data_IF_711603311895
#
_entry.id   IF_711603311895
#
_cell.length_a   1.000
_cell.length_b   1.000
_cell.length_c   1.000
_cell.angle_alpha   90.00
_cell.angle_beta   90.00
_cell.angle_gamma   90.00
#
_symmetry.space_group_name_H-M   'P 1'
#
loop_
_entity.id
_entity.type
_entity.pdbx_description
1 polymer ?
#
# COMPACT_ATOMS: atom_id res chain seq x y z
N UNK A 1 25.70 -1.87 6.92
CA UNK A 1 24.14 -0.83 7.06
C UNK A 1 23.31 -1.48 8.01
N UNK A 2 23.10 0.26 8.98
CA UNK A 2 22.27 -0.59 10.32
C UNK A 2 20.97 -0.86 10.12
N UNK A 3 20.51 -2.02 10.33
CA UNK A 3 18.46 -2.19 9.84
C UNK A 3 17.87 -2.01 11.19
N UNK A 4 17.88 -0.56 11.05
CA UNK A 4 17.02 0.10 12.24
C UNK A 4 15.16 -0.42 11.62
N UNK A 5 14.78 -1.63 11.67
CA UNK A 5 13.69 -1.99 12.19
C UNK A 5 12.85 -1.88 12.89
N UNK A 6 13.39 -0.99 14.64
CA UNK A 6 13.03 -0.66 15.67
C UNK A 6 12.84 0.75 15.14
N UNK A 7 13.67 1.70 14.32
CA UNK A 7 13.62 3.31 14.12
C UNK A 7 11.92 3.15 13.27
N UNK A 8 11.78 2.27 12.53
CA UNK A 8 10.83 2.17 11.66
C UNK A 8 9.34 2.09 12.59
N UNK A 9 9.71 1.23 13.50
CA UNK A 9 8.43 0.84 14.21
C UNK A 9 7.87 1.76 14.74
N UNK A 10 8.99 2.04 15.67
CA UNK A 10 8.91 3.90 16.34
C UNK A 10 8.18 4.79 15.76
N UNK A 11 8.41 4.93 14.47
CA UNK A 11 8.13 6.11 13.47
C UNK A 11 7.03 5.82 12.81
N UNK A 12 6.42 4.39 12.24
CA UNK A 12 5.13 3.97 11.98
C UNK A 12 4.22 4.64 13.20
N UNK A 13 4.26 3.53 14.18
CA UNK A 13 3.67 4.21 15.52
C UNK A 13 3.16 5.41 15.62
N UNK A 14 4.26 6.41 15.88
CA UNK A 14 4.13 7.88 16.22
C UNK A 14 3.16 8.17 14.89
N UNK A 15 3.25 8.15 13.40
CA UNK A 15 2.60 8.43 12.77
C UNK A 15 1.25 7.73 12.65
N UNK A 16 1.07 6.32 13.09
CA UNK A 16 -0.05 6.10 13.64
C UNK A 16 -1.61 6.66 14.56
N UNK A 17 -0.33 7.49 15.55
CA UNK A 17 -1.32 8.61 16.55
C UNK A 17 -0.95 10.24 16.42
N UNK A 18 -0.72 10.17 15.21
CA UNK A 18 -0.72 11.51 14.24
C UNK A 18 0.24 12.34 14.89
N UNK A 19 1.26 11.99 15.77
CA UNK A 19 2.86 12.24 15.76
C UNK A 19 3.60 12.80 14.44
N UNK A 20 3.83 13.05 13.34
CA UNK A 20 4.63 13.63 12.80
C UNK A 20 5.94 14.47 12.69
N UNK A 21 6.70 13.87 11.96
CA UNK A 21 8.21 14.58 12.06
C UNK A 21 8.54 15.04 10.57
N UNK A 22 9.26 16.11 10.54
CA UNK A 22 9.88 16.57 8.93
C UNK A 22 10.40 15.11 8.20
N UNK A 23 9.78 15.16 7.26
CA UNK A 23 10.49 13.82 5.84
C UNK A 23 11.61 13.34 6.61
N UNK A 24 12.62 14.72 6.44
CA UNK A 24 14.32 14.44 6.55
C UNK A 24 14.64 13.10 7.47
N UNK A 25 13.37 13.26 8.73
CA UNK A 25 13.75 12.22 9.76
C UNK A 25 13.08 10.62 8.91
N UNK A 26 12.68 10.68 8.09
CA UNK A 26 12.52 9.55 7.88
C UNK A 26 13.91 9.12 6.37
N UNK A 27 14.91 8.46 7.72
CA UNK A 27 15.75 7.85 7.13
C UNK A 27 15.85 6.50 6.98
N UNK A 28 15.67 6.10 6.32
CA UNK A 28 15.70 3.96 6.13
C UNK A 28 16.98 3.28 5.19
N UNK A 29 17.82 1.94 5.97
CA UNK A 29 18.50 1.54 5.03
C UNK A 29 17.97 0.59 3.78
N UNK A 30 18.32 0.71 2.61
CA UNK A 30 17.99 -0.30 1.73
C UNK A 30 17.32 -1.69 2.41
N UNK A 31 17.77 -2.48 3.42
CA UNK A 31 17.31 -3.47 3.65
C UNK A 31 16.07 -3.76 4.65
N UNK A 32 15.48 -2.06 4.94
CA UNK A 32 14.49 -2.11 5.39
C UNK A 32 13.21 -1.71 4.42
N UNK A 33 13.64 -1.28 3.55
CA UNK A 33 12.93 -1.42 1.90
C UNK A 33 12.32 -2.35 1.90
N UNK A 34 13.31 -3.43 1.51
CA UNK A 34 13.22 -4.64 1.31
C UNK A 34 12.25 -5.84 1.61
N UNK A 35 12.50 -5.55 3.15
CA UNK A 35 11.34 -6.44 3.86
C UNK A 35 10.16 -5.69 3.99
N UNK A 36 10.02 -4.14 4.42
CA UNK A 36 8.52 -3.58 4.26
C UNK A 36 7.60 -3.83 2.77
N UNK A 37 8.47 -4.11 1.56
CA UNK A 37 7.79 -4.30 0.42
C UNK A 37 7.79 -5.61 0.70
N UNK A 38 8.53 -6.37 1.32
CA UNK A 38 8.32 -8.19 0.96
C UNK A 38 6.97 -8.68 2.31
N UNK A 39 6.82 -8.11 3.23
CA UNK A 39 5.79 -7.93 3.85
C UNK A 39 4.12 -7.52 3.30
N UNK A 40 4.66 -5.93 3.25
CA UNK A 40 3.13 -5.71 2.12
C UNK A 40 3.02 -6.38 1.04
N UNK A 41 3.92 -6.77 0.20
CA UNK A 41 3.47 -7.45 -0.88
C UNK A 41 2.48 -9.22 -0.53
N UNK A 42 2.92 -9.73 0.53
CA UNK A 42 2.18 -10.52 1.26
C UNK A 42 1.58 -10.55 1.87
N UNK A 43 0.69 -9.00 2.59
CA UNK A 43 -0.46 -8.45 2.79
C UNK A 43 -1.46 -8.76 1.25
N UNK A 44 -0.92 -7.72 0.15
CA UNK A 44 -1.76 -7.39 -1.07
C UNK A 44 -1.52 -9.40 -1.54
N UNK A 45 -0.87 -9.81 -1.52
CA UNK A 45 -0.97 -11.56 -2.19
C UNK A 45 -2.33 -11.96 -1.32
N UNK A 46 -2.64 -11.33 -0.17
CA UNK A 46 -3.36 -12.46 0.86
C UNK A 46 -4.58 -11.61 0.31
N UNK A 47 -5.10 -10.29 0.11
CA UNK A 47 -5.90 -9.56 -0.09
C UNK A 47 -5.95 -10.03 -1.82
N UNK A 48 -5.83 -10.35 -2.59
CA UNK A 48 -5.91 -10.74 -4.07
C UNK A 48 -6.15 -11.96 -3.81
N UNK A 49 -5.78 -12.91 -3.08
CA UNK A 49 -6.07 -14.18 -3.01
C UNK A 49 -7.32 -15.09 -3.35
N UNK A 50 -8.59 -14.00 -3.30
CA UNK A 50 -9.94 -14.77 -3.72
C UNK A 50 -10.24 -14.65 -5.07
N UNK A 51 -9.41 -13.80 -5.69
CA UNK A 51 -9.77 -12.92 -7.31
C UNK A 51 -8.36 -13.78 -8.14
N UNK A 52 -7.05 -13.70 -7.82
CA UNK A 52 -6.40 -13.94 -8.25
C UNK A 52 -5.67 -15.86 -8.10
N UNK A 53 -5.76 -16.38 -7.06
CA UNK A 53 -6.50 -18.01 -6.48
C UNK A 53 -5.10 -18.08 -5.39
N UNK A 54 -4.13 -18.94 -5.70
CA UNK A 54 -3.41 -19.03 -4.03
C UNK A 54 -1.56 -19.59 -4.97
N UNK A 55 -1.38 -19.33 -6.34
CA UNK A 55 -0.97 -19.77 -6.83
C UNK A 55 0.63 -18.70 -6.65
N UNK A 56 1.61 -19.21 -7.13
CA UNK A 56 3.13 -18.76 -6.91
C UNK A 56 2.83 -17.29 -8.00
N UNK A 57 2.42 -17.63 -8.65
CA UNK A 57 1.89 -15.51 -9.56
C UNK A 57 1.25 -14.84 -8.96
N UNK A 58 0.05 -15.54 -8.06
CA UNK A 58 -0.70 -14.59 -7.31
C UNK A 58 0.31 -13.79 -6.23
N UNK A 59 1.18 -14.78 -5.62
CA UNK A 59 2.00 -13.84 -4.84
C UNK A 59 2.86 -13.10 -5.65
N UNK A 60 3.35 -13.61 -6.62
CA UNK A 60 4.70 -12.69 -7.21
C UNK A 60 3.67 -11.19 -7.68
N UNK A 61 2.33 -11.52 -7.75
CA UNK A 61 1.20 -10.21 -8.23
C UNK A 61 1.65 -9.60 -7.05
N UNK A 62 1.36 -10.03 -5.82
CA UNK A 62 1.34 -9.35 -4.76
C UNK A 62 2.08 -8.40 -4.05
N UNK A 63 3.49 -8.95 -4.16
CA UNK A 63 4.83 -8.11 -4.28
C UNK A 63 4.66 -7.28 -5.40
N UNK A 64 4.98 -7.55 -6.78
CA UNK A 64 4.71 -6.32 -7.71
C UNK A 64 3.88 -5.38 -7.44
N UNK A 65 2.70 -5.42 -6.62
CA UNK A 65 1.75 -4.28 -6.00
C UNK A 65 2.14 -3.47 -5.21
N UNK A 66 2.63 -4.33 -4.35
CA UNK A 66 3.28 -3.47 -2.86
C UNK A 66 4.33 -2.48 -3.88
N UNK A 67 5.46 -2.68 -4.41
CA UNK A 67 6.57 -2.01 -4.68
C UNK A 67 6.05 -0.73 -6.33
N UNK A 68 4.40 -1.19 -6.66
CA UNK A 68 4.24 -0.05 -7.66
C UNK A 68 3.32 0.77 -6.80
N UNK A 69 2.68 0.49 -5.94
CA UNK A 69 1.99 1.21 -5.59
C UNK A 69 3.20 2.25 -4.21
N UNK A 70 3.89 1.44 -3.90
CA UNK A 70 5.22 2.50 -3.15
C UNK A 70 5.51 3.47 -4.16
N UNK A 71 5.79 3.07 -5.15
CA UNK A 71 6.73 3.82 -6.54
C UNK A 71 6.04 4.70 -7.06
N UNK A 72 5.02 4.99 -7.62
CA UNK A 72 3.86 5.82 -8.04
C UNK A 72 3.39 6.35 -6.45
N UNK A 73 2.94 5.87 -5.35
CA UNK A 73 2.61 6.96 -4.03
C UNK A 73 3.47 7.96 -3.90
N UNK A 74 4.88 7.74 -4.10
CA UNK A 74 6.34 8.27 -3.76
C UNK A 74 6.57 9.15 -4.54
N UNK A 75 6.39 9.08 -5.98
CA UNK A 75 6.49 9.76 -6.96
C UNK A 75 5.69 11.19 -7.09
N UNK A 76 3.87 10.82 -6.85
CA UNK A 76 2.95 11.23 -6.81
C UNK A 76 3.52 12.85 -6.12
N UNK A 77 3.58 12.02 -5.01
CA UNK A 77 3.91 13.04 -3.57
C UNK A 77 4.83 14.04 -4.04
N UNK A 78 6.23 13.18 -4.86
CA UNK A 78 7.69 13.96 -4.85
C UNK A 78 7.03 14.95 -5.80
N UNK A 79 6.22 15.07 -7.00
CA UNK A 79 5.86 15.72 -8.10
C UNK A 79 4.66 17.06 -7.77
N UNK A 80 3.65 16.70 -7.14
CA UNK A 80 2.28 17.27 -6.64
C UNK A 80 2.37 17.87 -5.20
N UNK A 81 3.08 17.01 -4.57
CA UNK A 81 3.17 17.83 -2.54
C UNK A 81 4.66 18.96 -2.80
N UNK A 82 5.17 19.75 -3.17
CA UNK A 82 6.22 20.50 -2.85
C UNK A 82 5.48 21.32 -1.49
N UNK A 83 6.74 21.61 -1.01
CA UNK A 83 6.35 22.51 -0.11
C UNK A 83 6.31 23.82 -0.41
N UNK A 84 5.34 25.06 0.70
CA UNK A 84 4.50 25.98 -0.10
C UNK A 84 5.75 27.62 -0.59
N UNK A 85 6.94 27.00 0.02
CA UNK A 85 8.56 27.54 -0.96
C UNK A 85 8.80 26.98 -2.41
N UNK A 86 8.00 25.94 -2.47
CA UNK A 86 8.30 25.54 -3.87
C UNK A 86 9.71 23.89 -3.61
N UNK A 87 10.09 24.00 -2.09
CA UNK A 87 10.84 22.98 -1.79
C UNK A 87 10.69 21.47 -2.22
N UNK A 88 10.97 20.92 -2.81
CA UNK A 88 10.77 18.65 -3.08
C UNK A 88 10.80 18.46 -1.86
N UNK A 89 9.97 17.86 -1.17
CA UNK A 89 9.84 17.29 0.28
C UNK A 89 9.99 15.20 -0.39
N UNK A 90 11.34 14.94 0.40
CA UNK A 90 11.62 13.58 0.32
C UNK A 90 10.67 12.50 0.81
N UNK A 91 9.61 12.13 0.17
CA UNK A 91 8.69 11.34 0.88
C UNK A 91 8.58 9.77 1.60
N UNK A 92 10.05 9.34 0.36
CA UNK A 92 10.06 7.94 0.37
C UNK A 92 10.07 7.45 1.54
N UNK A 93 11.07 7.88 2.80
CA UNK A 93 10.63 7.31 3.92
C UNK A 93 9.45 7.42 4.70
N UNK A 94 8.26 8.35 4.84
CA UNK A 94 7.43 8.61 5.05
C UNK A 94 6.58 7.64 5.05
N UNK A 95 6.38 7.43 3.59
CA UNK A 95 5.21 6.64 2.79
C UNK A 95 5.71 5.27 3.39
N UNK A 96 6.85 4.91 3.49
CA UNK A 96 7.46 3.21 3.86
C UNK A 96 7.26 3.10 5.10
N UNK A 97 7.05 4.06 6.25
CA UNK A 97 6.58 3.53 7.52
C UNK A 97 5.23 3.87 7.36
N UNK A 98 4.21 4.36 6.73
CA UNK A 98 3.02 4.17 6.72
C UNK A 98 2.53 2.89 6.32
N UNK A 99 3.35 2.66 5.02
CA UNK A 99 2.80 1.40 4.20
C UNK A 99 3.18 0.23 5.59
N UNK A 100 4.31 0.04 6.36
CA UNK A 100 4.17 -1.13 7.39
C UNK A 100 3.64 -0.93 8.44
N UNK A 101 2.76 0.16 8.51
CA UNK A 101 1.06 -0.35 8.95
C UNK A 101 0.47 -1.07 8.66
N UNK A 102 0.21 -1.62 7.47
CA UNK A 102 -0.86 -2.25 6.80
C UNK A 102 -0.12 -3.84 7.15
N UNK A 103 0.96 -3.89 7.82
CA UNK A 103 1.62 -5.52 8.25
C UNK A 103 0.82 -6.29 9.02
N UNK A 104 0.57 -5.44 10.52
CA UNK A 104 -0.85 -6.35 11.30
C UNK A 104 -1.77 -6.74 10.17
N UNK A 105 -2.40 -6.58 9.29
CA UNK A 105 -3.61 -7.02 8.18
C UNK A 105 -3.14 -8.89 8.14
N UNK A 106 -1.56 -9.24 8.35
CA UNK A 106 -1.19 -10.73 7.95
C UNK A 106 -1.78 -11.58 9.06
N UNK A 107 -2.64 -10.68 10.89
CA UNK A 107 -3.51 -11.58 11.60
C UNK A 107 -4.29 -12.14 10.98
N UNK A 108 -4.75 -11.58 10.17
CA UNK A 108 -6.56 -12.33 9.50
C UNK A 108 -5.80 -13.24 8.64
N UNK A 109 -4.45 -14.52 8.70
CA UNK A 109 -4.41 -15.50 8.62
C UNK A 109 -4.61 -16.71 9.28
N UNK A 110 -3.96 -16.09 10.43
CA UNK A 110 -4.12 -17.42 11.42
C UNK A 110 -5.78 -17.08 12.03
N UNK A 111 -6.27 -15.83 12.32
CA UNK A 111 -7.56 -15.21 12.75
C UNK A 111 -8.52 -14.33 12.34
N UNK A 112 -8.93 -15.20 11.04
CA UNK A 112 -9.77 -14.66 10.51
C UNK A 112 -11.10 -13.95 10.85
N UNK A 113 -11.88 -14.08 12.04
CA UNK A 113 -12.82 -13.20 13.03
C UNK A 113 -12.33 -11.85 12.84
N UNK A 114 -10.74 -11.72 13.07
CA UNK A 114 -9.93 -10.02 12.94
C UNK A 114 -10.21 -9.14 11.94
N UNK A 115 -10.83 -10.07 10.66
CA UNK A 115 -11.60 -8.93 9.04
C UNK A 115 -11.98 -7.80 9.72
N UNK A 116 -12.93 -7.58 10.62
CA UNK A 116 -13.56 -6.44 10.67
C UNK A 116 -12.87 -5.29 11.49
N UNK A 117 -11.87 -6.04 12.17
CA UNK A 117 -11.01 -4.85 13.19
C UNK A 117 -10.08 -4.30 12.25
N UNK A 118 -9.26 -5.51 11.47
CA UNK A 118 -7.65 -5.44 10.09
C UNK A 118 -8.76 -3.81 9.12
N UNK A 119 -10.22 -4.57 8.88
CA UNK A 119 -10.64 -2.85 8.02
C UNK A 119 -10.67 -1.26 8.65
N UNK A 120 -10.95 -1.49 9.82
CA UNK A 120 -11.05 -0.20 10.80
C UNK A 120 -9.67 -0.28 10.87
N UNK A 121 -8.66 -0.67 11.34
CA UNK A 121 -7.22 -0.41 11.34
C UNK A 121 -6.88 0.29 10.07
N UNK A 122 -7.11 -1.09 8.49
CA UNK A 122 -6.46 0.03 7.09
C UNK A 122 -6.77 1.22 7.19
N UNK A 123 -8.42 1.53 7.25
CA UNK A 123 -8.85 2.82 7.48
C UNK A 123 -8.32 4.04 7.68
N UNK A 124 -8.15 3.45 9.46
CA UNK A 124 -7.41 4.59 10.38
C UNK A 124 -6.01 4.57 9.56
N UNK A 125 -5.27 3.54 9.25
CA UNK A 125 -3.74 4.40 8.58
C UNK A 125 -3.91 4.83 7.45
N UNK A 126 -4.80 5.15 6.52
CA UNK A 126 -4.79 5.52 5.44
C UNK A 126 -4.81 6.96 5.93
N UNK A 127 -6.10 7.69 6.90
CA UNK A 127 -6.07 8.90 7.81
C UNK A 127 -5.06 9.48 8.24
N UNK A 128 -3.82 8.35 8.90
CA UNK A 128 -2.92 8.68 9.29
C UNK A 128 -1.91 9.37 8.31
N UNK A 129 -1.81 8.34 7.51
CA UNK A 129 -0.67 8.31 6.37
C UNK A 129 -1.27 9.95 5.65
N UNK A 130 -2.76 10.05 5.23
CA UNK A 130 -2.90 11.28 4.83
C UNK A 130 -2.54 12.58 5.84
N UNK A 131 -2.99 12.49 6.69
CA UNK A 131 -3.02 13.79 7.91
C UNK A 131 -1.56 14.08 8.06
N UNK A 132 -0.74 13.29 7.51
CA UNK A 132 1.11 13.29 8.06
C UNK A 132 1.59 13.79 6.46
N UNK A 133 0.32 13.46 5.56
CA UNK A 133 0.98 14.06 4.23
C UNK A 133 0.67 15.66 4.26
N UNK A 134 -0.38 15.91 4.66
CA UNK A 134 -0.76 17.23 4.87
C UNK A 134 0.14 17.87 5.39
N UNK A 135 0.27 17.46 7.29
CA UNK A 135 1.42 18.31 7.86
C UNK A 135 2.77 18.05 7.08
N UNK A 136 3.65 17.53 6.64
CA UNK A 136 4.80 17.47 6.62
C UNK A 136 4.84 17.83 5.03
N UNK A 137 3.73 17.93 4.23
CA UNK A 137 3.90 19.22 3.03
C UNK A 137 3.58 20.78 3.12
N UNK A 138 3.17 20.59 4.29
CA UNK A 138 2.63 21.94 4.10
C UNK A 138 1.07 22.38 3.59
N UNK A 139 0.77 21.05 2.61
CA UNK A 139 -0.20 21.88 1.42
C UNK A 139 -1.27 21.95 1.90
N UNK A 140 -2.43 22.21 1.11
CA UNK A 140 -3.73 22.19 1.56
C UNK A 140 -4.48 20.63 1.39
N UNK A 141 -5.76 20.34 2.29
CA UNK A 141 -6.11 19.17 2.31
C UNK A 141 -6.32 18.42 1.07
N UNK A 142 -7.42 19.37 0.36
CA UNK A 142 -7.58 19.34 -0.84
C UNK A 142 -6.55 18.85 -2.09
N UNK A 143 -5.25 19.70 -1.83
CA UNK A 143 -4.69 19.18 -2.69
C UNK A 143 -3.72 17.86 -2.74
N UNK A 144 -3.35 17.31 -1.34
CA UNK A 144 -3.42 15.74 -0.67
C UNK A 144 -4.09 15.14 -1.05
N UNK A 145 -5.52 15.03 -1.14
CA UNK A 145 -6.56 14.73 -1.69
C UNK A 145 -6.39 14.07 -3.74
N UNK A 146 -6.06 15.39 -4.10
CA UNK A 146 -5.87 15.58 -5.60
C UNK A 146 -4.83 14.25 -5.85
N UNK A 147 -3.38 14.34 -4.92
CA UNK A 147 -2.84 13.48 -5.02
C UNK A 147 -2.80 11.93 -5.15
N UNK A 148 -3.60 11.81 -3.90
CA UNK A 148 -4.20 10.94 -3.67
C UNK A 148 -5.02 10.01 -4.96
N UNK A 149 -5.97 10.61 -5.51
CA UNK A 149 -6.79 10.57 -6.96
C UNK A 149 -5.75 10.19 -8.32
N UNK A 150 -4.71 11.13 -8.27
CA UNK A 150 -3.45 10.35 -9.04
C UNK A 150 -2.94 9.40 -9.14
N UNK A 151 -2.65 8.88 -7.78
CA UNK A 151 -1.97 7.98 -7.50
C UNK A 151 -2.70 7.17 -7.65
N UNK A 152 -3.83 6.79 -7.51
CA UNK A 152 -5.00 5.84 -7.42
C UNK A 152 -5.44 5.75 -9.06
N UNK A 153 -5.56 6.37 -9.55
CA UNK A 153 -5.78 6.07 -11.18
C UNK A 153 -4.20 5.54 -12.14
N UNK A 154 -3.32 6.09 -11.70
CA UNK A 154 -2.10 6.03 -12.55
C UNK A 154 -1.52 4.02 -12.06
N UNK A 155 -1.71 4.10 -10.26
CA UNK A 155 -1.52 2.69 -10.09
C UNK A 155 -2.81 1.45 -10.40
N UNK A 156 -3.75 2.53 -10.98
CA UNK A 156 -5.12 0.74 -11.30
C UNK A 156 -4.47 0.94 -12.63
N UNK A 157 -4.04 1.81 -13.63
CA UNK A 157 -3.88 1.35 -14.93
C UNK A 157 -2.55 0.46 -14.75
N UNK A 158 -1.51 0.92 -14.07
CA UNK A 158 -0.26 0.06 -14.30
C UNK A 158 -0.53 -1.48 -13.72
N UNK A 159 -1.33 -1.34 -12.48
CA UNK A 159 -1.74 -3.01 -11.88
C UNK A 159 -2.41 -3.27 -13.38
N UNK A 160 -3.16 -3.36 -13.74
CA UNK A 160 -4.43 -3.63 -15.35
C UNK A 160 -3.19 -4.04 -16.19
N UNK A 161 -2.33 -3.33 -16.65
CA UNK A 161 -1.36 -3.43 -17.52
C UNK A 161 -0.25 -4.94 -17.11
N UNK A 162 -0.22 -4.95 -15.41
CA UNK A 162 0.60 -6.19 -15.49
C UNK A 162 -0.45 -7.25 -15.37
N UNK A 163 -1.54 -7.20 -14.77
CA UNK A 163 -2.69 -8.31 -14.60
C UNK A 163 -2.45 -8.98 -16.18
N UNK A 164 -2.88 -8.07 -17.37
CA UNK A 164 -2.93 -8.77 -18.61
C UNK A 164 -1.80 -8.84 -18.69
N UNK A 165 -0.40 -8.90 -18.35
CA UNK A 165 0.98 -9.15 -18.95
C UNK A 165 0.92 -10.92 -18.21
N UNK A 166 0.34 -10.78 -16.93
CA UNK A 166 0.56 -12.50 -16.17
C UNK A 166 -0.14 -13.24 -16.77
N UNK A 167 -1.93 -12.84 -17.16
CA UNK A 167 -2.62 -13.49 -17.82
C UNK A 167 -2.11 -13.88 -19.70
N UNK A 168 -1.67 -13.19 -20.48
CA UNK A 168 -1.09 -13.19 -21.82
C UNK A 168 0.29 -14.45 -22.16
N UNK A 169 1.34 -14.31 -20.59
CA UNK A 169 2.14 -14.90 -20.48
C UNK A 169 1.54 -16.48 -19.93
N UNK A 170 0.44 -16.53 -19.89
CA UNK A 170 0.04 -18.05 -19.02
C UNK A 170 0.19 -17.95 -17.73
N UNK A 171 1.29 -17.40 -17.00
CA UNK A 171 1.28 -17.59 -15.75
C UNK A 171 -0.13 -17.66 -14.55
N UNK A 172 -1.68 -16.33 -15.44
CA UNK A 172 -2.78 -16.46 -14.47
C UNK A 172 -3.76 -17.05 -15.77
N UNK A 173 -4.18 -17.86 -14.98
CA UNK A 173 -5.56 -18.37 -15.73
C UNK A 173 -6.84 -17.78 -16.42
N UNK A 174 -6.96 -16.98 -17.50
CA UNK A 174 -8.12 -15.94 -17.42
C UNK A 174 -9.40 -16.94 -16.88
N UNK A 175 -9.79 -18.19 -17.15
CA UNK A 175 -10.89 -18.70 -17.14
C UNK A 175 -10.97 -19.15 -15.30
N UNK A 176 -10.28 -19.26 -14.98
CA UNK A 176 -10.06 -19.11 -13.46
C UNK A 176 -10.49 -17.43 -12.88
N UNK A 177 -9.83 -16.72 -13.05
CA UNK A 177 -10.22 -15.59 -12.88
C UNK A 177 -11.44 -15.18 -13.11
N UNK A 178 -11.98 -15.04 -14.35
CA UNK A 178 -13.49 -15.04 -14.45
C UNK A 178 -14.44 -15.81 -13.65
N UNK A 179 -13.99 -17.12 -13.57
CA UNK A 179 -14.75 -18.28 -12.25
C UNK A 179 -14.50 -17.60 -10.74
N UNK A 180 -13.16 -17.35 -10.60
CA UNK A 180 -13.07 -16.64 -9.20
C UNK A 180 -14.46 -14.79 -9.27
N UNK A 181 -14.26 -14.17 -9.93
CA UNK A 181 -15.11 -13.16 -10.41
C UNK A 181 -16.77 -13.39 -10.32
N UNK A 182 -16.93 -14.25 -11.01
CA UNK A 182 -18.14 -14.80 -10.87
C UNK A 182 -18.85 -15.34 -9.03
N UNK A 183 -17.77 -16.20 -8.55
CA UNK A 183 -18.37 -16.58 -7.25
C UNK A 183 -18.22 -15.22 -6.17
N UNK A 184 -17.34 -14.39 -6.86
CA UNK A 184 -17.46 -13.48 -5.94
C UNK A 184 -18.30 -12.60 -5.67
N UNK A 185 -19.14 -12.00 -7.44
CA UNK A 185 -20.07 -11.38 -7.40
C UNK A 185 -21.81 -11.93 -6.63
N UNK A 186 -21.53 -13.19 -7.00
CA UNK A 186 -22.66 -14.36 -6.13
C UNK A 186 -22.63 -13.75 -4.98
N UNK A 187 -21.64 -14.26 -4.13
CA UNK A 187 -21.24 -13.99 -2.81
C UNK A 187 -21.65 -13.05 -2.32
N UNK A 188 -21.05 -11.92 -3.08
CA UNK A 188 -22.08 -10.18 -2.66
C UNK A 188 -23.44 -10.34 -3.34
N UNK A 189 -23.90 -10.70 -3.87
CA UNK A 189 -25.22 -10.59 -3.83
C UNK A 189 -26.36 -11.71 -2.41
N UNK A 190 -25.83 -12.43 -2.33
CA UNK A 190 -26.24 -13.31 -1.02
C UNK A 190 -25.91 -12.98 0.62
N UNK A 191 -24.84 -12.27 0.44
CA UNK A 191 -24.61 -10.97 1.87
C UNK A 191 -25.70 -9.68 2.05
N UNK A 192 -26.28 -9.88 0.75
CA UNK A 192 -27.11 -8.63 0.76
C UNK A 192 -28.85 -8.96 0.88
#
# INVERSE_FOLDING_TARGET
MKMNLWLLARQAGAAAVLRFRPARFYAYGLPVFVLVWAAVGMVNAVALKPFLGAGDAAIGFGFLTAVTRYLVLTRVFWELLRAPDGERVPFWGYVLATEALAIPTLFTLPYPEMRPWVGLWNTWCFWAQFAGAVAISGQRPLRVAGAYVVYWLVSSLLLFVFLLMFVSSGWLDANELNANVVKMLEAMQQAR
#
